data_IF_761693563758
#
_entry.id   IF_761693563758
#
_cell.length_a   1.000
_cell.length_b   1.000
_cell.length_c   1.000
_cell.angle_alpha   90.00
_cell.angle_beta   90.00
_cell.angle_gamma   90.00
#
_symmetry.space_group_name_H-M   'P 1'
#
loop_
_entity.id
_entity.type
_entity.pdbx_description
1 polymer ?
#
# COMPACT_ATOMS: atom_id res chain seq x y z
N UNK A 1 -1.23 3.67 -17.36
CA UNK A 1 -2.12 5.07 -16.91
C UNK A 1 -2.93 4.29 -15.33
N UNK A 2 -3.46 5.30 -14.85
CA UNK A 2 -3.92 5.14 -13.41
C UNK A 2 -5.89 4.75 -13.98
N UNK A 3 -6.23 3.92 -12.86
CA UNK A 3 -7.83 3.33 -12.69
C UNK A 3 -8.08 4.88 -12.88
N UNK A 4 -7.90 5.87 -12.50
CA UNK A 4 -8.79 7.06 -12.43
C UNK A 4 -8.78 7.84 -13.49
N UNK A 5 -7.82 7.59 -14.35
CA UNK A 5 -8.14 8.23 -15.58
C UNK A 5 -8.82 7.31 -16.35
N UNK A 6 -9.04 6.78 -16.78
CA UNK A 6 -9.85 5.41 -17.36
C UNK A 6 -10.93 5.65 -16.49
N UNK A 7 -10.52 5.59 -15.33
CA UNK A 7 -12.81 6.22 -14.71
C UNK A 7 -12.98 7.72 -15.24
N UNK A 8 -11.91 8.73 -15.44
CA UNK A 8 -12.22 10.42 -15.74
C UNK A 8 -13.08 9.81 -17.25
N UNK A 9 -11.95 9.18 -17.83
CA UNK A 9 -12.66 8.81 -19.37
C UNK A 9 -14.01 8.07 -19.76
N UNK A 10 -13.82 7.64 -18.99
CA UNK A 10 -15.24 6.76 -19.32
C UNK A 10 -16.17 7.54 -18.82
N UNK A 11 -16.49 7.69 -17.69
CA UNK A 11 -17.03 8.93 -17.25
C UNK A 11 -17.34 9.87 -18.05
N UNK A 12 -16.21 10.95 -18.92
CA UNK A 12 -16.52 12.00 -19.67
C UNK A 12 -17.22 11.18 -20.92
N UNK A 13 -16.82 10.45 -21.63
CA UNK A 13 -17.89 9.41 -22.88
C UNK A 13 -19.32 9.60 -22.40
N UNK A 14 -19.25 8.84 -21.23
CA UNK A 14 -20.70 8.87 -20.89
C UNK A 14 -21.37 10.08 -20.81
N UNK A 15 -20.93 10.91 -20.41
CA UNK A 15 -21.57 12.36 -20.22
C UNK A 15 -22.48 12.85 -21.61
N UNK A 16 -21.22 12.63 -21.95
CA UNK A 16 -21.04 12.95 -23.56
C UNK A 16 -22.37 12.34 -24.57
N UNK A 17 -21.98 11.10 -24.05
CA UNK A 17 -23.15 10.23 -24.62
C UNK A 17 -24.74 10.48 -23.80
N UNK A 18 -24.94 10.61 -23.17
CA UNK A 18 -26.36 10.92 -22.25
C UNK A 18 -26.35 12.38 -22.75
N UNK A 19 -25.69 13.80 -23.26
CA UNK A 19 -26.02 14.52 -23.70
C UNK A 19 -26.29 14.89 -25.23
N UNK A 20 -25.78 14.02 -25.54
CA UNK A 20 -25.87 14.15 -26.88
C UNK A 20 -26.80 12.88 -27.78
N UNK A 21 -26.95 11.92 -26.94
CA UNK A 21 -27.93 10.40 -27.62
C UNK A 21 -26.35 9.69 -28.44
N UNK A 22 -25.25 10.00 -28.36
CA UNK A 22 -24.15 9.46 -29.11
C UNK A 22 -23.06 9.35 -28.37
N UNK A 23 -22.51 8.06 -27.92
CA UNK A 23 -21.43 7.89 -27.01
C UNK A 23 -19.95 8.09 -27.77
N UNK A 24 -18.77 8.88 -27.64
CA UNK A 24 -17.94 9.02 -28.54
C UNK A 24 -17.08 7.79 -28.22
N UNK A 25 -16.31 7.31 -29.90
CA UNK A 25 -15.54 6.26 -29.95
C UNK A 25 -13.61 6.49 -28.92
N UNK A 26 -13.96 7.66 -29.13
CA UNK A 26 -12.77 8.13 -28.51
C UNK A 26 -12.72 9.43 -27.36
N UNK A 27 -12.31 9.84 -26.65
CA UNK A 27 -12.23 10.88 -25.74
C UNK A 27 -11.52 11.16 -24.77
N UNK A 28 -11.08 13.05 -24.61
CA UNK A 28 -9.88 13.52 -24.40
C UNK A 28 -10.20 14.04 -22.74
N UNK A 29 -9.68 13.26 -21.85
CA UNK A 29 -9.73 14.56 -20.52
C UNK A 29 -8.02 15.40 -20.36
N UNK A 30 -8.12 16.06 -19.36
CA UNK A 30 -7.43 17.37 -19.20
C UNK A 30 -7.03 16.63 -17.59
N UNK A 31 -5.87 16.13 -17.57
CA UNK A 31 -5.18 15.81 -16.10
C UNK A 31 -4.72 16.69 -15.26
N UNK A 32 -4.34 16.69 -14.07
CA UNK A 32 -3.80 17.69 -13.11
C UNK A 32 -3.23 18.36 -13.78
N UNK A 33 -1.63 17.57 -13.84
CA UNK A 33 -0.37 18.63 -14.75
C UNK A 33 -0.59 18.54 -15.72
N UNK A 34 -1.81 19.46 -16.68
CA UNK A 34 -1.99 20.10 -17.71
C UNK A 34 -1.71 18.93 -19.03
N UNK A 35 -1.60 18.23 -18.82
CA UNK A 35 -1.90 16.96 -20.28
C UNK A 35 -3.11 16.68 -20.60
N UNK A 36 -2.90 16.29 -21.98
CA UNK A 36 -4.53 15.46 -22.70
C UNK A 36 -4.11 14.47 -22.96
N UNK A 37 -4.22 13.29 -22.78
CA UNK A 37 -4.21 12.04 -23.43
C UNK A 37 -5.37 11.59 -23.59
N UNK A 38 -6.09 10.88 -24.66
CA UNK A 38 -6.75 10.25 -25.56
C UNK A 38 -7.10 9.01 -24.77
N UNK A 39 -8.20 8.54 -24.84
CA UNK A 39 -9.19 7.02 -24.68
C UNK A 39 -9.56 6.36 -25.69
N UNK A 40 -9.50 5.44 -25.85
CA UNK A 40 -10.28 4.72 -26.58
C UNK A 40 -11.54 4.02 -25.96
N UNK A 41 -12.81 3.88 -26.38
CA UNK A 41 -14.10 3.65 -25.52
C UNK A 41 -14.38 2.47 -25.89
N UNK A 42 -14.18 1.45 -24.82
CA UNK A 42 -14.07 -0.55 -25.11
C UNK A 42 -15.52 -1.08 -25.09
N UNK A 43 -16.36 -0.20 -24.25
CA UNK A 43 -17.71 -0.40 -23.45
C UNK A 43 -18.69 0.78 -23.70
N UNK A 44 -19.82 0.96 -24.07
CA UNK A 44 -21.12 1.37 -24.15
C UNK A 44 -22.35 0.88 -24.00
N UNK A 45 -23.52 1.34 -23.43
CA UNK A 45 -24.76 1.30 -23.18
C UNK A 45 -25.04 1.93 -22.87
N UNK A 46 -26.37 2.21 -23.06
CA UNK A 46 -27.58 3.27 -23.23
C UNK A 46 -28.77 2.64 -22.72
N UNK A 47 -29.03 3.26 -21.44
CA UNK A 47 -29.97 3.21 -20.57
C UNK A 47 -31.51 4.49 -20.98
N UNK A 48 -32.62 4.46 -20.22
CA UNK A 48 -33.76 5.37 -20.42
C UNK A 48 -33.16 6.67 -19.86
N UNK A 49 -32.24 7.04 -18.72
CA UNK A 49 -32.06 8.01 -18.35
C UNK A 49 -30.41 7.67 -17.56
N UNK A 50 -29.68 7.66 -18.87
CA UNK A 50 -28.31 6.89 -17.96
C UNK A 50 -27.67 6.51 -19.64
N UNK A 51 -26.31 6.80 -19.26
CA UNK A 51 -25.46 6.24 -20.19
C UNK A 51 -23.97 5.87 -19.83
N UNK A 52 -23.87 4.48 -20.09
CA UNK A 52 -22.38 3.93 -19.10
C UNK A 52 -21.19 4.06 -20.46
N UNK A 53 -20.11 3.98 -20.13
CA UNK A 53 -19.06 4.09 -21.27
C UNK A 53 -17.89 3.37 -20.38
N UNK A 54 -17.06 2.49 -20.93
CA UNK A 54 -15.76 1.84 -20.32
C UNK A 54 -14.59 1.91 -20.85
N UNK A 55 -13.45 1.64 -20.70
CA UNK A 55 -12.65 1.92 -20.89
C UNK A 55 -11.17 0.70 -20.77
N UNK A 56 -10.60 0.19 -21.38
CA UNK A 56 -9.26 -0.57 -20.64
C UNK A 56 -8.55 0.00 -20.02
N UNK A 57 -8.09 -0.04 -18.79
CA UNK A 57 -6.67 0.31 -17.98
C UNK A 57 -5.40 -0.18 -18.41
N UNK A 58 -4.83 0.65 -18.40
CA UNK A 58 -3.43 0.58 -19.19
C UNK A 58 -2.50 1.25 -17.93
N UNK A 59 -1.82 0.28 -17.50
CA UNK A 59 -1.40 0.53 -16.47
C UNK A 59 0.40 0.67 -16.85
N UNK A 60 1.01 0.45 -18.43
CA UNK A 60 2.08 0.61 -18.56
C UNK A 60 3.20 -0.31 -17.97
N UNK A 61 4.48 -0.02 -17.92
CA UNK A 61 5.26 -0.66 -17.35
C UNK A 61 4.99 -1.18 -15.62
N UNK A 62 4.54 -0.65 -15.48
CA UNK A 62 4.27 -0.87 -13.58
C UNK A 62 2.97 -2.18 -13.53
N UNK A 63 3.56 -3.40 -12.65
CA UNK A 63 3.41 -4.52 -12.05
C UNK A 63 2.31 -4.72 -11.51
N UNK A 64 1.07 -3.46 -11.89
CA UNK A 64 -0.10 -3.21 -11.56
C UNK A 64 -1.36 -4.55 -11.48
N UNK A 65 -2.09 -5.30 -10.27
CA UNK A 65 -2.68 -6.08 -10.88
C UNK A 65 -4.04 -5.45 -11.85
N UNK A 66 -4.34 -4.22 -11.63
CA UNK A 66 -5.82 -4.19 -12.25
C UNK A 66 -5.22 -3.51 -13.61
N UNK A 67 -3.98 -4.05 -14.17
CA UNK A 67 -3.78 -3.80 -15.67
C UNK A 67 -4.63 -4.86 -16.39
N UNK A 68 -5.06 -4.17 -17.77
CA UNK A 68 -6.13 -4.47 -19.02
C UNK A 68 -7.23 -4.87 -18.05
N UNK A 69 -7.94 -4.31 -16.75
CA UNK A 69 -9.58 -4.19 -16.22
C UNK A 69 -10.23 -3.21 -17.22
N UNK A 70 -11.74 -3.77 -17.06
CA UNK A 70 -12.74 -3.03 -17.48
C UNK A 70 -13.19 -1.95 -16.90
N UNK A 71 -12.90 -0.58 -17.00
CA UNK A 71 -13.49 0.46 -15.94
C UNK A 71 -14.65 1.18 -16.57
N UNK A 72 -15.55 0.52 -15.68
CA UNK A 72 -17.00 1.31 -16.61
C UNK A 72 -17.42 2.46 -15.52
N UNK A 73 -17.49 3.34 -16.58
CA UNK A 73 -18.66 4.50 -15.59
C UNK A 73 -19.79 4.90 -16.14
N UNK A 74 -20.83 4.96 -15.01
CA UNK A 74 -22.23 5.00 -15.70
C UNK A 74 -22.96 6.60 -15.21
N UNK A 75 -23.22 7.13 -15.85
CA UNK A 75 -23.55 8.75 -15.92
C UNK A 75 -25.27 8.27 -15.37
N UNK A 76 -26.17 8.44 -15.00
CA UNK A 76 -27.37 8.68 -14.39
C UNK A 76 -28.14 9.82 -14.23
N UNK A 77 -28.98 10.44 -15.29
CA UNK A 77 -29.84 12.04 -14.81
C UNK A 77 -30.41 11.92 -13.26
N UNK A 78 -30.13 12.59 -12.22
CA UNK A 78 -31.15 13.12 -11.83
C UNK A 78 -31.85 14.54 -11.66
N UNK A 79 -33.25 14.52 -10.69
CA UNK A 79 -33.81 15.48 -10.62
C UNK A 79 -33.83 16.58 -9.36
N UNK A 80 -32.86 15.63 -8.19
CA UNK A 80 -33.21 16.46 -7.07
C UNK A 80 -32.37 17.16 -6.32
N UNK A 81 -31.68 18.15 -6.99
CA UNK A 81 -30.86 19.30 -6.76
C UNK A 81 -29.98 19.17 -6.01
N UNK A 82 -29.67 17.52 -5.71
CA UNK A 82 -28.10 17.52 -4.99
C UNK A 82 -27.05 17.21 -5.27
N UNK A 83 -26.88 17.60 -6.52
CA UNK A 83 -25.53 17.50 -7.49
C UNK A 83 -24.73 16.62 -8.17
N UNK A 84 -23.75 16.50 -7.80
CA UNK A 84 -22.98 14.84 -8.28
C UNK A 84 -22.88 13.96 -7.05
N UNK A 85 -23.17 13.25 -6.97
CA UNK A 85 -23.33 11.86 -6.11
C UNK A 85 -22.36 10.99 -6.38
N UNK A 86 -21.46 10.30 -6.25
CA UNK A 86 -20.41 9.25 -6.58
C UNK A 86 -20.94 7.55 -6.15
N UNK A 87 -21.31 6.92 -6.05
CA UNK A 87 -21.70 5.24 -5.79
C UNK A 87 -20.70 4.09 -6.54
N UNK A 88 -20.64 2.88 -5.45
CA UNK A 88 -19.88 1.74 -6.28
C UNK A 88 -20.87 1.08 -6.82
N UNK A 89 -20.31 0.56 -8.39
CA UNK A 89 -21.16 -0.44 -8.86
C UNK A 89 -20.23 -1.67 -8.59
N UNK A 90 -20.73 -2.61 -9.34
CA UNK A 90 -19.58 -3.76 -9.15
C UNK A 90 -18.47 -3.79 -9.29
N UNK A 91 -17.74 -4.57 -8.00
CA UNK A 91 -15.97 -4.64 -7.77
C UNK A 91 -15.49 -3.18 -6.99
N UNK A 92 -16.28 -2.25 -7.44
CA UNK A 92 -15.70 -1.02 -6.22
C UNK A 92 -15.59 -1.20 -4.97
N UNK A 93 -14.96 -1.06 -4.28
CA UNK A 93 -15.32 -1.37 -2.65
C UNK A 93 -16.16 -0.51 -1.80
N UNK A 94 -16.94 -0.69 -0.60
CA UNK A 94 -17.34 0.43 -0.15
C UNK A 94 -16.04 -0.04 1.57
N UNK A 95 -16.00 1.56 1.67
CA UNK A 95 -15.22 1.56 3.05
C UNK A 95 -15.53 1.32 4.15
N UNK A 96 -15.35 0.36 5.06
CA UNK A 96 -15.79 -0.25 6.30
C UNK A 96 -15.01 0.27 7.75
N UNK A 97 -13.91 0.29 7.70
CA UNK A 97 -13.07 1.17 8.38
C UNK A 97 -12.69 2.62 8.24
N UNK A 98 -12.99 2.99 9.67
CA UNK A 98 -12.14 4.27 9.79
C UNK A 98 -10.79 4.79 9.15
N UNK A 99 -10.66 5.98 8.76
CA UNK A 99 -8.43 6.26 9.10
C UNK A 99 -8.55 6.78 7.68
N UNK A 100 -9.53 6.23 6.69
CA UNK A 100 -9.30 6.77 5.31
C UNK A 100 -10.07 8.00 4.88
N UNK A 101 -9.58 9.08 3.74
CA UNK A 101 -10.03 10.14 3.92
C UNK A 101 -11.41 10.28 3.31
N UNK A 102 -12.03 8.93 3.57
CA UNK A 102 -13.57 8.83 3.29
C UNK A 102 -14.03 8.39 4.03
N UNK A 103 -15.14 8.57 4.32
CA UNK A 103 -16.55 8.10 5.90
C UNK A 103 -16.85 6.31 5.51
N UNK A 104 -16.95 5.91 6.57
CA UNK A 104 -17.69 4.36 6.40
C UNK A 104 -18.71 4.44 5.51
N UNK A 105 -19.27 3.43 5.20
CA UNK A 105 -20.44 3.51 3.82
C UNK A 105 -20.01 3.97 2.56
N UNK A 106 -19.25 5.07 2.67
CA UNK A 106 -19.17 5.34 1.11
C UNK A 106 -17.84 4.79 0.38
N UNK A 107 -18.43 4.65 -1.15
CA UNK A 107 -17.67 3.85 -2.34
C UNK A 107 -16.03 4.32 -2.01
N UNK A 108 -15.32 3.62 -2.32
CA UNK A 108 -14.26 3.75 -2.23
C UNK A 108 -13.37 4.35 -3.86
N UNK A 109 -14.16 6.29 -3.79
CA UNK A 109 -13.73 6.37 -4.64
C UNK A 109 -12.92 7.43 -4.51
N UNK A 110 -11.35 8.21 -4.12
CA UNK A 110 -11.07 9.02 -3.02
C UNK A 110 -10.67 10.43 -3.89
N UNK A 111 -10.81 11.14 -2.68
CA UNK A 111 -11.49 12.74 -3.18
C UNK A 111 -10.73 13.00 -4.41
N UNK A 112 -8.76 12.32 -5.14
CA UNK A 112 -8.56 13.05 -6.04
C UNK A 112 -9.15 12.62 -7.19
N UNK A 113 -9.78 11.15 -7.73
CA UNK A 113 -10.69 10.99 -9.02
C UNK A 113 -11.60 11.32 -9.06
N UNK A 114 -12.56 11.42 -7.93
CA UNK A 114 -13.60 12.44 -7.84
C UNK A 114 -13.56 14.25 -8.33
N UNK A 115 -12.58 14.47 -7.76
CA UNK A 115 -12.43 15.66 -8.30
C UNK A 115 -12.06 16.06 -9.89
N UNK A 116 -11.44 15.12 -10.42
CA UNK A 116 -10.89 15.12 -11.82
C UNK A 116 -11.79 14.68 -12.85
N UNK A 117 -12.96 13.77 -12.29
CA UNK A 117 -14.07 13.33 -12.99
C UNK A 117 -14.99 14.65 -12.87
N UNK A 118 -15.34 15.18 -11.75
CA UNK A 118 -16.34 16.88 -11.65
C UNK A 118 -15.72 17.65 -12.97
N UNK A 119 -14.28 18.35 -12.86
CA UNK A 119 -13.18 19.00 -13.46
C UNK A 119 -13.75 18.86 -15.11
N UNK A 120 -13.96 17.59 -15.41
CA UNK A 120 -13.92 17.33 -16.45
C UNK A 120 -15.12 17.53 -17.12
N UNK A 121 -15.97 16.80 -16.29
CA UNK A 121 -17.87 17.26 -16.71
C UNK A 121 -17.91 18.64 -16.48
N UNK A 122 -17.74 19.22 -16.00
CA UNK A 122 -18.21 21.00 -15.91
C UNK A 122 -17.81 21.63 -17.26
N UNK A 123 -16.34 20.79 -17.32
CA UNK A 123 -15.86 21.87 -19.07
C UNK A 123 -17.36 21.49 -19.78
N UNK A 124 -17.91 20.49 -19.88
CA UNK A 124 -18.81 20.02 -20.70
C UNK A 124 -20.56 20.83 -20.96
N UNK A 125 -20.37 21.00 -19.91
CA UNK A 125 -21.83 21.74 -19.19
C UNK A 125 -21.70 23.06 -19.47
N UNK A 126 -23.14 23.44 -20.30
CA UNK A 126 -23.16 24.98 -20.70
C UNK A 126 -23.68 25.61 -19.19
N UNK A 127 -25.18 25.10 -18.51
CA UNK A 127 -24.98 25.53 -16.93
C UNK A 127 -23.75 25.25 -16.20
N UNK A 128 -22.83 25.95 -16.08
CA UNK A 128 -21.70 25.45 -15.11
C UNK A 128 -21.75 25.13 -13.87
N UNK A 129 -22.77 25.07 -12.96
CA UNK A 129 -23.42 24.92 -11.67
C UNK A 129 -24.71 23.53 -11.54
N UNK A 130 -25.17 23.40 -12.14
CA UNK A 130 -26.11 22.59 -12.13
C UNK A 130 -25.79 21.31 -12.57
N UNK A 131 -24.97 20.12 -12.12
CA UNK A 131 -25.09 18.82 -12.62
C UNK A 131 -25.75 18.23 -11.73
N UNK A 132 -26.77 17.30 -12.06
CA UNK A 132 -27.44 16.91 -10.91
C UNK A 132 -27.39 15.08 -11.46
N UNK A 133 -26.54 14.74 -10.87
CA UNK A 133 -26.31 13.30 -11.88
C UNK A 133 -25.74 12.26 -10.63
N UNK A 134 -26.26 10.92 -10.59
CA UNK A 134 -24.71 9.96 -10.07
C UNK A 134 -23.96 9.68 -10.97
N UNK A 135 -22.73 8.83 -10.50
CA UNK A 135 -21.65 8.92 -11.04
C UNK A 135 -21.46 7.04 -10.42
N UNK A 136 -21.59 6.32 -11.56
CA UNK A 136 -21.52 4.93 -10.63
C UNK A 136 -20.29 4.62 -11.75
N UNK A 137 -19.23 3.93 -10.86
CA UNK A 137 -18.09 3.38 -11.54
C UNK A 137 -18.07 2.06 -11.08
N UNK A 138 -17.81 1.34 -11.70
CA UNK A 138 -17.84 0.11 -11.96
C UNK A 138 -16.47 -0.89 -12.56
N UNK A 139 -16.03 -2.08 -11.82
CA UNK A 139 -15.32 -2.64 -12.37
C UNK A 139 -15.38 -4.34 -12.43
N UNK A 140 -15.50 -5.11 -13.41
CA UNK A 140 -16.54 -6.47 -12.99
C UNK A 140 -15.93 -7.51 -12.50
N UNK A 141 -14.48 -7.09 -12.72
CA UNK A 141 -13.68 -8.52 -12.03
C UNK A 141 -12.77 -7.74 -10.68
N UNK A 142 -13.30 -6.56 -10.28
CA UNK A 142 -12.68 -5.80 -9.19
C UNK A 142 -13.00 -6.34 -7.58
N UNK A 143 -13.71 -7.57 -7.72
CA UNK A 143 -14.37 -8.16 -6.23
C UNK A 143 -12.87 -9.30 -5.96
N UNK A 144 -12.88 -10.11 -7.42
CA UNK A 144 -12.04 -10.92 -7.62
C UNK A 144 -10.01 -10.31 -7.49
N UNK A 145 -10.42 -9.29 -8.09
CA UNK A 145 -9.00 -8.62 -7.90
C UNK A 145 -8.40 -8.02 -6.80
N UNK A 146 -9.60 -7.81 -6.23
CA UNK A 146 -9.54 -7.14 -4.49
C UNK A 146 -8.54 -7.73 -3.60
N UNK A 147 -8.54 -9.23 -3.48
CA UNK A 147 -7.81 -10.27 -3.09
C UNK A 147 -6.46 -10.28 -3.29
N UNK A 148 -5.90 -10.01 -4.65
CA UNK A 148 -4.69 -9.37 -4.64
C UNK A 148 -4.08 -8.10 -3.81
N UNK A 149 -4.86 -6.99 -3.36
CA UNK A 149 -4.36 -6.29 -3.07
C UNK A 149 -4.32 -5.80 -1.42
N UNK A 150 -4.01 -4.07 -1.00
CA UNK A 150 -4.21 -4.44 0.67
C UNK A 150 -5.56 -3.98 0.79
N UNK A 151 -6.69 -3.70 -0.31
CA UNK A 151 -8.18 -3.27 0.62
C UNK A 151 -8.69 -3.84 1.73
N UNK A 152 -8.70 -5.18 1.52
CA UNK A 152 -9.42 -5.65 2.66
C UNK A 152 -8.75 -5.17 4.43
N UNK A 153 -7.29 -5.26 4.73
CA UNK A 153 -6.76 -4.27 5.77
C UNK A 153 -6.91 -3.28 6.09
N UNK A 154 -7.20 -2.27 4.87
CA UNK A 154 -7.34 -0.90 5.00
C UNK A 154 -9.28 -0.46 5.25
N UNK A 155 -9.74 -2.14 5.07
CA UNK A 155 -11.21 -2.19 5.38
C UNK A 155 -12.03 -1.43 4.39
N UNK A 156 -11.45 -1.91 3.00
CA UNK A 156 -12.51 -1.78 1.95
C UNK A 156 -12.93 -3.10 1.29
N UNK A 157 -14.10 -3.26 1.16
CA UNK A 157 -14.46 -5.00 1.41
C UNK A 157 -15.04 -4.26 -0.06
N UNK A 158 -15.47 -5.79 -0.58
CA UNK A 158 -15.99 -6.00 -2.28
C UNK A 158 -15.54 -5.35 -3.24
N UNK A 159 -14.46 -5.26 -3.23
CA UNK A 159 -13.36 -4.08 -4.78
C UNK A 159 -12.49 -3.70 -4.52
N UNK A 160 -11.88 -2.99 -5.36
CA UNK A 160 -11.41 -2.31 -5.32
C UNK A 160 -11.00 -0.75 -5.02
N UNK A 161 -10.50 -0.38 -5.02
CA UNK A 161 -10.44 1.41 -4.52
C UNK A 161 -10.01 2.04 -5.68
N UNK A 162 -10.48 2.99 -5.98
CA UNK A 162 -10.56 3.99 -7.41
C UNK A 162 -9.63 5.14 -6.98
N UNK A 163 -8.28 5.07 -7.05
CA UNK A 163 -7.11 6.08 -6.16
C UNK A 163 -6.51 6.64 -7.55
N UNK A 164 -5.34 7.25 -7.12
CA UNK A 164 -4.40 8.17 -8.05
C UNK A 164 -4.45 9.70 -7.11
N UNK A 165 -3.38 10.44 -7.55
CA UNK A 165 -3.16 11.87 -6.80
C UNK A 165 -2.55 12.55 -8.31
N UNK A 166 -2.28 11.79 -9.41
CA UNK A 166 -1.43 12.83 -10.63
C UNK A 166 -2.24 12.63 -12.01
N UNK A 167 -2.92 11.26 -12.10
CA UNK A 167 -3.45 10.95 -13.47
C UNK A 167 -2.48 10.14 -14.03
N UNK A 168 -1.33 9.97 -13.39
CA UNK A 168 -0.14 9.20 -14.40
C UNK A 168 0.30 8.02 -13.31
N UNK A 169 0.78 7.40 -13.45
CA UNK A 169 1.34 6.00 -12.91
C UNK A 169 2.84 6.36 -13.08
N UNK A 170 3.60 6.32 -11.82
CA UNK A 170 4.70 6.61 -11.47
C UNK A 170 5.44 4.48 -11.38
N UNK A 171 5.89 3.85 -12.54
CA UNK A 171 6.02 2.44 -12.21
C UNK A 171 7.22 2.51 -10.95
N UNK A 172 7.20 1.28 -9.89
CA UNK A 172 8.09 1.31 -8.54
C UNK A 172 8.00 2.24 -8.35
N UNK A 173 7.14 2.95 -7.61
CA UNK A 173 6.82 4.35 -6.68
C UNK A 173 7.10 4.08 -5.43
N UNK A 174 7.98 4.22 -4.67
CA UNK A 174 8.72 4.55 -3.65
C UNK A 174 7.52 5.46 -2.39
N UNK A 175 7.30 6.44 -2.74
CA UNK A 175 6.37 7.20 -2.09
C UNK A 175 4.74 6.74 -2.49
N UNK A 176 4.42 6.38 -3.68
CA UNK A 176 3.29 5.39 -3.27
C UNK A 176 3.41 4.38 -2.17
N UNK A 177 4.09 3.68 -1.96
CA UNK A 177 4.12 2.78 -1.17
C UNK A 177 4.56 3.11 0.35
N UNK A 178 5.48 4.03 0.32
CA UNK A 178 4.95 4.93 1.98
C UNK A 178 3.80 5.52 2.23
N UNK A 179 3.39 5.82 1.17
CA UNK A 179 1.50 6.30 1.12
C UNK A 179 0.42 5.13 1.73
N UNK A 180 1.10 4.40 1.38
CA UNK A 180 0.04 3.21 1.84
C UNK A 180 0.13 2.55 2.94
N UNK A 181 1.75 2.79 3.49
CA UNK A 181 1.82 2.34 5.05
C UNK A 181 1.32 3.44 6.20
N UNK A 182 1.37 4.57 5.50
CA UNK A 182 1.06 5.85 6.50
C UNK A 182 -0.62 5.84 6.56
N UNK A 183 -1.30 5.13 5.15
CA UNK A 183 -3.17 5.09 5.35
C UNK A 183 -3.13 3.64 6.45
N UNK A 184 -2.24 2.69 6.08
CA UNK A 184 -2.32 1.45 7.38
C UNK A 184 -2.30 1.94 8.54
N UNK A 185 -1.30 2.70 8.99
CA UNK A 185 -1.23 3.59 10.29
C UNK A 185 -2.48 4.40 10.70
N UNK A 186 -2.75 5.06 10.11
CA UNK A 186 -4.11 5.89 10.02
C UNK A 186 -5.43 4.91 10.41
N UNK A 187 -5.67 4.00 9.82
CA UNK A 187 -6.71 2.85 9.79
C UNK A 187 -6.37 2.13 11.31
N UNK A 188 -5.09 1.86 11.54
CA UNK A 188 -5.19 1.54 12.65
C UNK A 188 -5.48 2.25 14.38
N UNK A 189 -4.91 3.38 13.95
CA UNK A 189 -4.89 4.51 14.89
C UNK A 189 -6.81 4.55 15.30
N UNK A 190 -7.19 4.93 14.20
CA UNK A 190 -8.75 5.14 14.08
C UNK A 190 -9.51 3.91 14.55
N UNK A 191 -9.10 2.59 13.85
CA UNK A 191 -9.74 1.60 14.58
C UNK A 191 -9.26 1.22 16.67
N UNK A 192 -8.49 1.57 16.95
CA UNK A 192 -7.90 1.83 18.36
C UNK A 192 -7.20 0.32 18.20
N UNK A 193 -6.27 0.23 17.31
CA UNK A 193 -5.78 -0.89 17.28
C UNK A 193 -4.10 -1.03 18.52
N UNK A 194 -4.20 -1.54 19.50
CA UNK A 194 -2.71 -1.28 20.21
C UNK A 194 -1.64 -1.92 19.62
N UNK A 195 -1.72 -2.72 18.54
CA UNK A 195 -0.18 -3.22 18.42
C UNK A 195 -0.50 -3.49 17.09
N UNK A 196 0.34 -3.04 16.09
CA UNK A 196 0.47 -3.16 14.82
C UNK A 196 2.16 -4.06 13.90
N UNK A 197 2.43 -5.10 13.82
CA UNK A 197 3.24 -5.59 12.64
C UNK A 197 3.69 -4.98 11.63
N UNK A 198 5.02 -4.61 11.20
CA UNK A 198 5.16 -4.12 10.44
C UNK A 198 6.54 -5.12 9.57
N UNK A 199 5.98 -5.31 8.56
CA UNK A 199 6.87 -6.73 7.95
C UNK A 199 7.33 -6.62 6.66
N UNK A 200 8.70 -6.29 6.61
CA UNK A 200 9.61 -6.42 4.78
C UNK A 200 8.97 -7.61 3.95
N UNK A 201 7.99 -8.47 4.31
CA UNK A 201 7.75 -9.39 3.78
C UNK A 201 6.89 -10.55 3.68
N UNK A 202 6.58 -11.62 2.84
CA UNK A 202 5.30 -12.29 3.71
C UNK A 202 5.61 -13.73 4.14
N UNK A 203 6.55 -13.76 4.52
CA UNK A 203 6.78 -15.12 5.54
C UNK A 203 7.07 -14.41 7.19
N UNK A 204 7.93 -13.40 6.90
CA UNK A 204 7.79 -12.11 8.19
C UNK A 204 6.41 -12.04 8.80
N UNK A 205 5.63 -11.71 7.91
CA UNK A 205 4.33 -11.14 7.73
C UNK A 205 3.37 -12.35 8.20
N UNK A 206 3.05 -13.64 7.64
CA UNK A 206 2.60 -14.75 8.46
C UNK A 206 3.17 -15.12 9.43
N UNK A 207 4.65 -14.76 9.58
CA UNK A 207 5.03 -15.49 11.03
C UNK A 207 4.50 -14.41 12.02
N UNK A 208 4.23 -13.07 11.86
CA UNK A 208 4.00 -12.30 12.96
C UNK A 208 2.63 -12.11 13.22
N UNK A 209 2.00 -12.73 12.48
CA UNK A 209 0.48 -12.45 12.57
C UNK A 209 -0.25 -13.59 13.31
N UNK A 210 0.73 -14.79 12.80
CA UNK A 210 0.30 -16.11 13.89
C UNK A 210 0.67 -15.78 15.16
N UNK A 211 2.02 -15.60 15.42
CA UNK A 211 2.67 -14.97 16.65
C UNK A 211 1.80 -14.38 17.59
N UNK A 212 1.43 -13.08 16.99
CA UNK A 212 0.58 -12.17 17.83
C UNK A 212 -0.62 -12.33 17.68
N UNK A 213 -1.50 -13.36 16.89
CA UNK A 213 -2.86 -13.18 16.74
C UNK A 213 -3.63 -12.26 16.52
N UNK A 214 -3.17 -11.34 14.91
CA UNK A 214 -3.11 -10.08 14.99
C UNK A 214 -4.12 -9.81 13.52
N UNK A 215 -5.02 -8.92 14.09
CA UNK A 215 -5.60 -8.57 12.93
C UNK A 215 -5.75 -8.56 11.33
N UNK A 216 -6.40 -8.53 10.59
CA UNK A 216 -5.69 -7.92 9.39
C UNK A 216 -5.35 -6.94 9.16
N UNK A 217 -6.11 -5.45 9.75
CA UNK A 217 -5.88 -4.38 9.79
C UNK A 217 -4.71 -3.52 10.68
N UNK A 218 -3.77 -4.70 11.52
CA UNK A 218 -2.36 -4.66 12.54
C UNK A 218 -1.68 -4.87 11.62
N UNK A 219 -1.75 -5.31 10.02
CA UNK A 219 -0.38 -6.04 9.46
C UNK A 219 -0.25 -4.88 7.91
N UNK A 220 1.00 -4.13 8.64
CA UNK A 220 1.70 -2.94 7.54
C UNK A 220 2.56 -3.78 6.71
N UNK A 221 2.59 -4.23 5.12
CA UNK A 221 3.68 -4.48 4.52
C UNK A 221 4.66 -3.32 4.10
N UNK A 222 5.73 -2.96 5.02
CA UNK A 222 6.48 -1.88 5.58
C UNK A 222 7.71 -2.42 4.12
N UNK A 223 7.91 -3.33 3.76
CA UNK A 223 8.44 -3.74 2.60
C UNK A 223 10.02 -3.18 2.93
N UNK A 224 10.53 -2.00 2.15
CA UNK A 224 12.05 -1.87 2.81
C UNK A 224 11.99 -0.79 3.44
N UNK A 225 11.13 -0.39 3.79
CA UNK A 225 10.50 1.64 4.01
C UNK A 225 10.53 1.83 5.44
N UNK A 226 11.60 1.06 6.19
CA UNK A 226 11.50 1.57 7.52
C UNK A 226 11.50 2.73 8.20
N UNK A 227 12.10 4.17 7.46
CA UNK A 227 12.34 5.24 8.14
C UNK A 227 11.21 5.64 7.79
N UNK A 228 10.51 5.63 6.33
CA UNK A 228 9.04 6.26 6.13
C UNK A 228 8.06 5.88 7.07
N UNK A 229 8.38 4.80 7.44
CA UNK A 229 7.03 4.35 8.25
C UNK A 229 7.61 5.04 9.45
N UNK A 230 8.45 5.28 10.33
CA UNK A 230 9.27 5.35 11.73
C UNK A 230 8.85 6.58 11.35
N UNK A 231 9.10 7.56 10.30
CA UNK A 231 8.97 8.67 10.03
C UNK A 231 7.63 9.64 10.88
N UNK A 232 6.76 8.99 10.41
CA UNK A 232 5.05 8.89 10.21
C UNK A 232 4.67 8.73 12.03
N UNK A 233 4.91 7.34 12.25
CA UNK A 233 4.87 7.29 13.83
C UNK A 233 5.39 8.25 14.90
N UNK A 234 6.71 9.13 14.69
CA UNK A 234 7.04 9.76 15.21
C UNK A 234 5.70 10.88 15.49
N UNK A 235 4.74 10.94 14.58
CA UNK A 235 3.67 12.19 15.00
C UNK A 235 2.30 11.66 14.88
N UNK A 236 2.27 10.40 14.80
CA UNK A 236 1.16 9.41 14.66
C UNK A 236 1.63 8.21 15.77
N UNK A 237 1.27 8.49 17.24
CA UNK A 237 2.17 6.75 17.57
C UNK A 237 0.81 6.06 17.66
N UNK A 238 1.89 4.88 17.30
CA UNK A 238 0.52 3.17 17.56
C UNK A 238 1.36 2.72 19.17
N UNK A 239 0.68 2.07 20.45
CA UNK A 239 1.43 1.72 21.78
C UNK A 239 2.08 0.93 21.20
N UNK A 240 2.12 -0.26 20.09
CA UNK A 240 3.12 -1.56 20.29
C UNK A 240 3.59 -1.58 18.89
N UNK A 241 4.69 -1.24 18.22
CA UNK A 241 5.49 -1.82 16.95
C UNK A 241 5.92 -3.08 16.47
N UNK A 242 5.47 -3.94 16.14
CA UNK A 242 6.66 -5.09 16.17
C UNK A 242 7.55 -4.96 14.75
N UNK A 243 8.43 -4.68 14.59
CA UNK A 243 9.04 -5.00 13.00
C UNK A 243 9.89 -6.24 12.68
N UNK A 244 8.84 -6.55 11.81
CA UNK A 244 9.19 -8.23 11.45
C UNK A 244 10.35 -8.64 10.23
N UNK A 245 11.15 -9.25 10.18
CA UNK A 245 12.35 -8.85 8.76
C UNK A 245 12.95 -10.20 9.07
N UNK A 246 13.59 -10.70 7.95
CA UNK A 246 14.10 -11.69 7.38
C UNK A 246 16.07 -11.13 8.07
N UNK A 247 16.49 -11.86 8.38
CA UNK A 247 17.89 -11.18 9.10
C UNK A 247 18.67 -10.11 8.22
N UNK A 248 18.99 -10.64 6.69
CA UNK A 248 19.97 -9.91 6.40
C UNK A 248 19.02 -8.53 6.33
N UNK A 249 18.02 -8.32 6.07
CA UNK A 249 17.46 -7.22 6.35
C UNK A 249 17.46 -6.22 7.92
N UNK A 250 16.75 -7.21 8.60
CA UNK A 250 16.79 -6.59 10.04
C UNK A 250 18.67 -6.67 10.60
N UNK A 251 19.30 -7.06 9.79
CA UNK A 251 21.14 -6.68 10.05
C UNK A 251 21.44 -5.26 9.32
N UNK A 252 20.62 -5.17 8.57
CA UNK A 252 21.12 -3.42 7.59
C UNK A 252 20.53 -2.54 8.90
N UNK A 253 19.21 -2.78 9.75
CA UNK A 253 18.38 -1.67 10.40
C UNK A 253 19.73 -1.79 12.12
N UNK A 254 20.25 -2.89 12.30
CA UNK A 254 20.55 -3.05 13.39
C UNK A 254 22.03 -2.11 13.47
N UNK A 255 22.16 -1.87 11.63
CA UNK A 255 23.96 -1.29 10.66
C UNK A 255 23.42 0.54 11.27
N UNK A 256 21.97 0.47 10.84
CA UNK A 256 21.59 2.15 11.12
C UNK A 256 20.89 2.14 10.03
N UNK A 257 21.16 1.44 8.87
CA UNK A 257 20.10 1.79 7.40
C UNK A 257 18.66 1.59 7.81
N UNK A 258 17.92 2.72 7.46
CA UNK A 258 16.48 2.87 7.21
C UNK A 258 15.75 2.81 5.95
N UNK A 259 16.75 2.75 5.03
CA UNK A 259 16.06 1.97 3.68
C UNK A 259 16.65 0.58 3.83
N UNK A 260 16.12 -0.55 3.45
CA UNK A 260 16.52 -1.48 3.71
C UNK A 260 16.78 -2.37 1.95
N UNK A 261 16.62 -1.48 0.88
CA UNK A 261 16.61 -1.72 -0.63
C UNK A 261 17.92 -2.40 -0.48
N UNK A 262 18.30 -3.21 -1.56
CA UNK A 262 19.76 -3.70 -1.55
C UNK A 262 20.14 -3.34 -2.54
N UNK A 263 19.37 -2.02 -3.71
CA UNK A 263 20.11 -1.13 -4.51
C UNK A 263 20.52 0.21 -3.76
N UNK A 264 20.36 0.17 -2.36
CA UNK A 264 20.15 1.64 -1.93
C UNK A 264 21.14 1.67 -0.41
N UNK A 265 21.39 0.43 0.13
CA UNK A 265 21.99 -0.15 1.19
C UNK A 265 22.71 -1.55 1.42
N UNK A 266 24.02 -1.77 1.78
CA UNK A 266 24.50 -2.78 1.59
C UNK A 266 24.40 -3.38 3.40
N UNK A 267 24.76 -4.42 3.21
CA UNK A 267 25.00 -5.05 4.82
C UNK A 267 26.46 -4.73 4.62
N UNK A 268 27.43 -4.26 5.45
CA UNK A 268 28.27 -3.84 6.30
C UNK A 268 28.90 -5.42 6.75
N UNK A 269 29.67 -5.98 5.72
CA UNK A 269 30.15 -7.48 6.13
C UNK A 269 31.31 -7.47 7.35
N UNK A 270 32.37 -6.56 7.06
CA UNK A 270 33.23 -6.25 8.70
C UNK A 270 32.61 -6.16 10.14
N UNK A 271 31.70 -5.14 9.98
CA UNK A 271 30.84 -5.10 11.32
C UNK A 271 30.11 -6.42 11.24
N UNK A 272 29.38 -7.06 10.49
CA UNK A 272 29.07 -8.43 10.90
C UNK A 272 29.92 -9.78 11.14
N UNK A 273 31.23 -9.80 10.87
CA UNK A 273 32.43 -10.34 11.16
C UNK A 273 32.75 -10.27 12.17
N UNK A 274 32.96 -9.24 12.60
CA UNK A 274 33.47 -8.31 14.28
C UNK A 274 32.08 -8.88 15.44
N UNK A 275 30.85 -8.72 14.79
CA UNK A 275 29.82 -8.97 15.92
C UNK A 275 30.25 -10.93 16.08
N UNK A 276 30.14 -11.85 15.06
CA UNK A 276 30.25 -13.11 14.93
C UNK A 276 31.96 -13.48 16.10
N UNK A 277 33.28 -13.04 15.37
CA UNK A 277 34.35 -12.60 16.71
C UNK A 277 33.89 -12.37 18.27
N UNK A 278 32.62 -11.84 18.22
CA UNK A 278 32.36 -11.80 20.07
C UNK A 278 31.64 -12.57 20.54
N UNK A 279 31.12 -13.63 19.68
CA UNK A 279 30.36 -15.13 20.17
C UNK A 279 31.77 -15.89 20.65
N UNK A 280 30.90 -17.08 22.05
CA UNK A 280 32.04 -17.66 21.92
C UNK A 280 31.86 -18.75 21.12
N UNK A 281 32.80 -19.07 20.08
CA UNK A 281 32.94 -19.80 19.27
C UNK A 281 33.29 -21.61 19.41
N UNK A 282 33.77 -22.26 20.68
CA UNK A 282 34.58 -22.49 21.23
C UNK A 282 34.43 -23.79 20.61
N UNK A 283 33.38 -24.02 19.64
CA UNK A 283 32.61 -25.37 18.81
C UNK A 283 32.96 -25.10 17.38
N UNK A 284 32.79 -23.81 17.48
CA UNK A 284 33.25 -23.51 16.01
C UNK A 284 34.58 -23.35 14.86
N UNK A 285 35.82 -23.89 15.65
CA UNK A 285 36.98 -23.56 15.09
C UNK A 285 36.98 -23.72 13.43
N UNK A 286 36.15 -24.16 12.77
CA UNK A 286 36.09 -24.26 11.11
C UNK A 286 35.22 -23.37 10.42
N UNK A 287 34.91 -22.33 11.02
CA UNK A 287 34.35 -20.91 10.46
C UNK A 287 35.32 -19.66 9.55
N UNK A 288 35.46 -20.17 8.25
CA UNK A 288 36.50 -18.96 7.41
C UNK A 288 35.64 -17.93 7.40
N UNK A 289 35.93 -17.18 8.45
CA UNK A 289 34.68 -15.80 8.31
C UNK A 289 35.27 -15.17 6.98
N UNK A 290 36.70 -15.08 6.57
CA UNK A 290 36.63 -14.44 5.34
C UNK A 290 36.28 -14.66 4.01
N UNK A 291 35.26 -16.17 4.92
CA UNK A 291 34.86 -16.65 2.79
C UNK A 291 33.03 -16.22 3.07
N UNK A 292 32.96 -15.80 4.19
CA UNK A 292 31.43 -14.84 4.22
C UNK A 292 31.06 -13.89 3.39
N UNK A 293 30.39 -13.81 2.32
CA UNK A 293 29.99 -12.90 1.21
C UNK A 293 28.90 -12.53 1.35
N UNK A 294 27.72 -13.25 1.90
CA UNK A 294 26.27 -12.88 2.40
C UNK A 294 25.93 -13.50 3.50
N UNK A 295 24.77 -12.33 4.06
CA UNK A 295 24.01 -12.41 5.79
C UNK A 295 23.61 -13.68 5.44
N UNK A 296 22.91 -14.44 4.48
CA UNK A 296 22.03 -15.71 4.84
C UNK A 296 23.27 -17.02 4.75
N UNK A 297 24.79 -16.77 4.38
CA UNK A 297 25.70 -17.65 4.59
C UNK A 297 25.76 -17.70 5.44
N UNK A 298 26.34 -16.88 6.25
CA UNK A 298 26.67 -16.77 7.80
C UNK A 298 26.02 -17.17 8.64
N UNK A 299 24.43 -17.57 8.81
CA UNK A 299 23.67 -18.08 9.30
C UNK A 299 23.81 -19.61 9.17
N UNK A 300 24.11 -20.10 7.68
CA UNK A 300 23.97 -21.45 7.73
C UNK A 300 25.68 -22.30 8.26
N UNK A 301 26.59 -21.01 8.23
CA UNK A 301 27.71 -21.21 8.90
C UNK A 301 27.82 -21.72 10.32
N UNK A 302 27.28 -20.99 10.80
CA UNK A 302 27.35 -20.22 12.34
C UNK A 302 26.77 -21.55 13.20
N UNK A 303 25.35 -22.81 12.26
CA UNK A 303 24.52 -24.07 13.26
C UNK A 303 24.03 -22.72 14.05
N UNK A 304 23.71 -23.91 15.24
CA UNK A 304 23.11 -23.53 16.47
C UNK A 304 23.27 -22.08 16.97
N UNK A 305 24.59 -21.37 16.64
CA UNK A 305 24.97 -20.17 16.83
C UNK A 305 24.45 -19.06 16.29
N UNK A 306 23.45 -19.21 15.70
CA UNK A 306 22.70 -18.43 14.20
C UNK A 306 21.82 -17.98 15.24
N UNK A 307 21.57 -18.45 16.58
CA UNK A 307 20.30 -17.94 16.98
C UNK A 307 20.99 -16.26 18.36
N UNK A 308 22.15 -17.26 18.61
CA UNK A 308 23.07 -15.79 19.88
C UNK A 308 23.08 -14.73 18.62
N UNK A 309 23.50 -14.88 17.12
CA UNK A 309 23.88 -13.86 16.34
C UNK A 309 22.44 -13.01 16.40
N UNK A 310 21.31 -13.58 15.51
CA UNK A 310 20.35 -12.94 15.23
C UNK A 310 19.91 -12.10 16.98
N UNK A 311 19.89 -12.91 18.14
CA UNK A 311 19.40 -11.83 18.99
C UNK A 311 20.33 -11.02 19.33
N UNK A 312 21.54 -11.09 19.27
CA UNK A 312 22.51 -9.63 19.05
C UNK A 312 21.82 -8.63 18.33
N UNK A 313 21.66 -8.94 16.69
CA UNK A 313 21.17 -8.57 15.72
C UNK A 313 19.81 -7.60 16.12
N UNK A 314 19.00 -8.29 16.73
CA UNK A 314 17.98 -7.70 17.25
C UNK A 314 18.02 -6.55 17.90
N UNK A 315 18.92 -7.23 19.47
CA UNK A 315 18.80 -5.88 20.30
C UNK A 315 19.37 -5.01 19.68
N UNK A 316 20.58 -4.68 19.15
CA UNK A 316 20.87 -3.98 18.57
C UNK A 316 19.96 -2.70 17.18
N UNK A 317 19.09 -3.61 16.25
CA UNK A 317 18.01 -2.92 15.75
C UNK A 317 16.89 -2.24 16.68
N UNK A 318 16.61 -2.80 17.85
CA UNK A 318 15.60 -1.94 18.67
C UNK A 318 16.50 -1.24 19.37
N UNK A 319 17.54 -0.77 19.62
CA UNK A 319 18.11 0.32 19.74
C UNK A 319 18.26 1.25 19.01
N UNK A 320 18.58 0.82 17.48
CA UNK A 320 18.74 2.17 16.92
C UNK A 320 17.17 2.84 16.58
N UNK A 321 16.06 1.67 16.25
CA UNK A 321 14.97 2.48 15.84
C UNK A 321 14.26 3.24 17.27
N UNK A 322 14.84 2.57 18.70
CA UNK A 322 14.38 3.59 20.27
C UNK A 322 14.92 5.11 19.94
N UNK A 323 16.41 4.75 19.73
CA UNK A 323 17.26 6.06 19.55
C UNK A 323 16.81 6.82 17.94
N UNK A 324 16.08 6.93 17.28
CA UNK A 324 15.47 7.21 16.20
C UNK A 324 14.11 7.43 16.45
N UNK A 325 13.51 7.02 16.92
CA UNK A 325 12.12 7.41 17.51
C UNK A 325 11.91 9.02 18.26
N UNK A 326 12.76 8.48 19.40
CA UNK A 326 13.19 9.17 20.79
C UNK A 326 12.03 9.31 21.71
N UNK A 327 10.86 8.54 21.63
CA UNK A 327 9.93 9.03 22.01
C UNK A 327 9.74 7.00 22.86
N UNK A 328 9.00 7.23 24.45
CA UNK A 328 8.81 6.44 25.27
C UNK A 328 7.67 5.88 25.23
N UNK A 329 6.69 6.59 24.52
CA UNK A 329 5.08 5.87 24.33
C UNK A 329 4.91 4.87 23.49
N UNK A 330 6.04 4.39 22.74
CA UNK A 330 5.75 3.64 21.47
C UNK A 330 6.96 1.97 22.29
N UNK A 331 6.05 0.98 22.34
CA UNK A 331 6.88 -0.10 22.26
C UNK A 331 7.18 -0.62 21.23
N UNK A 332 8.68 -1.22 21.36
CA UNK A 332 8.92 -1.41 19.76
C UNK A 332 9.45 -2.98 20.24
N UNK A 333 9.02 -3.72 19.29
CA UNK A 333 9.70 -5.30 19.24
C UNK A 333 10.59 -5.57 17.93
N UNK A 334 11.44 -6.46 17.92
CA UNK A 334 12.02 -6.78 16.50
C UNK A 334 11.84 -8.30 16.79
N UNK A 335 11.63 -8.46 15.17
CA UNK A 335 11.33 -9.97 15.13
C UNK A 335 12.32 -10.47 13.98
N UNK A 336 12.86 -11.43 14.09
CA UNK A 336 13.80 -12.18 13.26
C UNK A 336 13.32 -13.48 12.69
N UNK A 337 12.81 -13.43 11.36
CA UNK A 337 12.65 -14.93 11.37
C UNK A 337 13.69 -15.13 9.68
N UNK A 338 13.66 -16.66 9.55
CA UNK A 338 14.23 -17.26 8.43
C UNK A 338 14.04 -17.41 7.35
N UNK A 339 13.76 -18.33 6.43
CA UNK A 339 13.25 -18.09 5.10
C UNK A 339 12.19 -18.97 5.01
N UNK A 340 11.94 -19.80 6.01
CA UNK A 340 11.00 -21.23 6.18
C UNK A 340 10.17 -20.93 6.81
N UNK A 341 10.33 -19.50 7.83
CA UNK A 341 9.35 -19.15 8.69
C UNK A 341 9.92 -19.46 10.45
N UNK A 342 10.94 -19.97 10.78
CA UNK A 342 10.85 -20.19 11.93
C UNK A 342 11.83 -18.66 12.51
N UNK A 343 10.98 -18.22 13.88
CA UNK A 343 11.60 -17.22 14.88
C UNK A 343 13.13 -17.73 14.81
N UNK A 344 14.40 -17.17 14.37
CA UNK A 344 15.50 -16.59 15.18
C UNK A 344 15.90 -16.01 16.02
N UNK A 345 15.25 -14.39 16.16
CA UNK A 345 15.19 -13.88 17.54
C UNK A 345 13.97 -13.08 17.91
N UNK A 346 13.67 -12.91 18.95
CA UNK A 346 12.60 -11.67 19.32
C UNK A 346 13.05 -11.24 20.49
N UNK A 347 12.59 -9.28 20.37
CA UNK A 347 13.33 -9.17 21.44
C UNK A 347 11.86 -8.50 21.95
N UNK A 348 12.37 -9.30 23.46
CA UNK A 348 11.01 -9.31 24.78
C UNK A 348 10.46 -8.01 24.79
N UNK A 349 9.37 -8.02 25.27
CA UNK A 349 8.41 -6.41 25.54
C UNK A 349 9.38 -6.02 26.86
N UNK A 350 10.08 -5.42 26.01
CA UNK A 350 10.65 -4.53 27.40
C UNK A 350 9.79 -3.28 28.53
N UNK A 351 8.96 -3.29 28.87
CA UNK A 351 7.90 -2.45 29.84
C UNK A 351 8.15 -1.13 29.88
N UNK A 352 6.97 -0.45 28.74
CA UNK A 352 7.16 1.23 29.31
C UNK A 352 6.62 1.55 30.26
#
# INVERSE_FOLDING_TARGET
MCIRDSATAAAKAAFIGLMTGKCPDVVTIKLPNGQSPKFNIAYQNAGHQSMSAGVIKDAGDDPDVTDGLLIITEIVKRNDQMGINFKAGSGVGIITLPGLPLEVGEPAINPGPRKMIEDNLKKLSIAENNLDIDIIIEVPEGKEISKKTWNERLGILNGISILGTTGIVIPFSCAAWIHSIHRGIDVAIKTNTNHIAACTGSVSERVAKKEYNLPPQSMIDMGDFVGGMLKYLKKNPVPRVTIAGGFAKLLKLSQGELDLHSSRSQVNLEKLRSEIEKLDLNDTNHIELNKISTANQCLSMLGPKKYELAENVANTAHDVVVKYLKKDDIAIDIMIVDRIGDILAKTENRDV
#
